data_IF_346528989824
#
_entry.id   IF_346528989824
#
_cell.length_a   1.000
_cell.length_b   1.000
_cell.length_c   1.000
_cell.angle_alpha   90.00
_cell.angle_beta   90.00
_cell.angle_gamma   90.00
#
_symmetry.space_group_name_H-M   'P 1'
#
loop_
_entity.id
_entity.type
_entity.pdbx_description
1 polymer ?
#
# COMPACT_ATOMS: atom_id res chain seq x y z
N UNK A 1 -11.12 4.56 10.19
CA UNK A 1 -10.21 4.54 11.42
C UNK A 1 -9.41 3.83 11.74
N UNK A 2 -9.06 2.33 11.63
CA UNK A 2 -7.66 1.52 11.53
C UNK A 2 -6.61 1.96 10.74
N UNK A 3 -7.00 2.37 9.82
CA UNK A 3 -5.90 3.00 8.71
C UNK A 3 -4.87 4.32 9.51
N UNK A 4 -5.79 4.71 9.93
CA UNK A 4 -5.31 6.14 10.22
C UNK A 4 -4.64 6.39 11.51
N UNK A 5 -4.83 4.95 12.18
CA UNK A 5 -4.12 4.87 13.89
C UNK A 5 -2.91 4.01 13.41
N UNK A 6 -3.01 3.56 12.13
CA UNK A 6 -1.89 2.66 11.46
C UNK A 6 -0.33 3.93 11.17
N UNK A 7 -1.13 5.42 10.64
CA UNK A 7 0.02 6.06 9.66
C UNK A 7 1.23 6.46 10.84
N UNK A 8 0.86 6.53 12.06
CA UNK A 8 2.54 6.62 13.25
C UNK A 8 3.14 5.65 12.97
N UNK A 9 2.63 4.58 13.32
CA UNK A 9 3.75 3.00 13.51
C UNK A 9 4.47 3.36 11.90
N UNK A 10 3.40 3.26 11.16
CA UNK A 10 4.77 3.24 9.56
C UNK A 10 5.64 4.42 9.48
N UNK A 11 4.88 5.39 9.64
CA UNK A 11 5.90 6.53 9.96
C UNK A 11 7.27 6.55 10.95
N UNK A 12 6.86 5.95 11.61
CA UNK A 12 8.19 5.59 12.84
C UNK A 12 8.89 4.28 12.27
N UNK A 13 8.33 3.45 11.35
CA UNK A 13 9.45 2.48 10.90
C UNK A 13 10.00 3.06 9.71
N UNK A 14 9.72 3.81 9.08
CA UNK A 14 10.11 4.27 8.01
C UNK A 14 11.39 5.41 8.82
N UNK A 15 11.36 6.04 9.75
CA UNK A 15 12.37 6.73 10.50
C UNK A 15 13.31 6.14 11.07
N UNK A 16 12.73 4.85 12.26
CA UNK A 16 13.89 4.00 12.52
C UNK A 16 14.51 3.53 11.37
N UNK A 17 14.82 3.19 10.37
CA UNK A 17 15.47 2.66 9.46
C UNK A 17 16.43 3.67 8.95
N UNK A 18 16.48 4.97 9.19
CA UNK A 18 16.86 5.96 8.34
C UNK A 18 17.64 6.64 9.17
N UNK A 19 17.27 7.46 9.78
CA UNK A 19 17.33 8.38 10.95
C UNK A 19 17.33 8.12 12.55
N UNK A 20 17.71 6.64 13.27
CA UNK A 20 17.60 6.35 14.41
C UNK A 20 18.01 7.44 15.29
N UNK A 21 18.52 8.30 15.17
CA UNK A 21 18.52 9.74 16.17
C UNK A 21 18.15 10.60 16.17
N UNK A 22 16.79 10.28 15.56
CA UNK A 22 15.88 11.55 15.72
C UNK A 22 14.67 10.37 17.04
N UNK A 23 15.41 9.76 17.82
CA UNK A 23 13.97 8.84 18.22
C UNK A 23 13.27 9.42 19.71
N UNK A 24 13.73 10.47 20.31
CA UNK A 24 13.39 11.05 21.27
C UNK A 24 12.10 11.99 20.51
N UNK A 25 12.29 12.18 19.50
CA UNK A 25 11.52 13.53 18.71
C UNK A 25 10.46 12.63 18.30
N UNK A 26 10.43 11.19 17.40
CA UNK A 26 9.26 10.94 17.11
C UNK A 26 8.73 10.00 18.29
N UNK A 27 9.39 9.44 19.31
CA UNK A 27 8.42 8.85 20.41
C UNK A 27 7.29 10.10 21.33
N UNK A 28 7.93 11.48 20.89
CA UNK A 28 6.95 12.16 21.74
C UNK A 28 5.65 12.73 20.98
N UNK A 29 5.59 12.97 19.50
CA UNK A 29 4.55 13.33 18.50
C UNK A 29 3.87 11.67 18.75
N UNK A 30 4.63 10.23 18.57
CA UNK A 30 3.83 9.28 18.67
C UNK A 30 2.81 9.26 19.80
N UNK A 31 3.70 9.39 21.28
CA UNK A 31 2.48 9.55 22.14
C UNK A 31 1.46 10.32 22.57
N UNK A 32 1.76 11.34 21.89
CA UNK A 32 0.55 12.25 21.55
C UNK A 32 -0.40 12.32 20.84
N UNK A 33 -0.30 11.49 19.98
CA UNK A 33 -0.88 10.93 18.85
C UNK A 33 -2.17 10.09 19.42
N UNK A 34 -1.19 8.91 19.94
CA UNK A 34 -1.51 8.03 20.27
C UNK A 34 -2.44 7.54 21.97
N UNK A 35 -2.07 9.38 22.77
CA UNK A 35 -3.05 9.67 23.91
C UNK A 35 -4.12 10.04 22.93
N UNK A 36 -3.84 10.89 22.01
CA UNK A 36 -5.50 11.85 21.46
C UNK A 36 -6.54 10.70 20.98
N UNK A 37 -5.61 9.38 20.39
CA UNK A 37 -6.93 8.50 19.51
C UNK A 37 -7.16 7.65 20.90
N UNK A 38 -6.94 7.23 21.85
CA UNK A 38 -7.22 6.29 23.09
C UNK A 38 -7.79 7.31 23.76
N UNK A 39 -7.85 8.81 24.27
CA UNK A 39 -8.90 9.68 25.19
C UNK A 39 -9.94 9.89 24.07
N UNK A 40 -10.06 10.02 22.88
CA UNK A 40 -11.02 10.29 22.12
C UNK A 40 -12.40 9.31 22.44
N UNK A 41 -13.78 10.31 22.58
CA UNK A 41 -14.70 9.57 22.69
C UNK A 41 -15.72 9.77 21.36
N UNK A 42 -16.24 8.80 20.61
CA UNK A 42 -16.76 9.10 19.62
C UNK A 42 -17.92 10.14 19.49
N UNK A 43 -18.49 10.35 20.68
CA UNK A 43 -19.33 11.82 20.38
C UNK A 43 -18.72 13.30 21.01
N UNK A 44 -17.23 13.40 21.71
CA UNK A 44 -17.23 13.83 22.08
C UNK A 44 -16.67 14.75 20.91
N UNK A 45 -15.93 16.44 20.89
CA UNK A 45 -15.68 17.31 20.13
C UNK A 45 -14.45 17.04 19.62
N UNK A 46 -14.25 17.55 18.50
CA UNK A 46 -12.73 17.77 17.75
C UNK A 46 -11.57 18.46 19.07
N UNK A 47 -11.87 19.10 19.30
CA UNK A 47 -11.44 19.92 20.62
C UNK A 47 -10.96 19.10 21.66
N UNK A 48 -11.24 18.03 22.04
CA UNK A 48 -10.95 17.12 22.85
C UNK A 48 -9.57 16.50 22.50
N UNK A 49 -9.61 15.72 20.87
CA UNK A 49 -8.48 15.36 20.13
C UNK A 49 -7.36 16.04 20.11
N UNK A 50 -7.67 17.34 19.42
CA UNK A 50 -6.93 17.95 18.88
C UNK A 50 -5.86 18.99 20.58
N UNK A 51 -5.80 19.04 21.81
CA UNK A 51 -5.44 19.60 22.98
C UNK A 51 -4.71 18.83 23.08
N UNK A 52 -4.33 17.35 22.79
CA UNK A 52 -3.49 16.41 23.28
C UNK A 52 -2.60 16.32 22.38
N UNK A 53 -2.47 16.83 21.40
CA UNK A 53 -1.44 17.64 20.18
C UNK A 53 -0.67 18.99 20.39
N UNK A 54 0.04 18.77 21.30
CA UNK A 54 0.91 19.79 21.44
C UNK A 54 1.65 20.66 20.18
N UNK A 55 2.27 21.95 20.68
CA UNK A 55 3.07 22.42 19.51
C UNK A 55 4.27 21.80 19.17
N UNK A 56 5.08 21.10 20.15
CA UNK A 56 6.55 20.09 19.91
C UNK A 56 6.30 18.94 18.33
N UNK A 57 4.73 18.41 19.02
CA UNK A 57 4.47 17.29 18.39
C UNK A 57 4.10 17.81 16.58
N UNK A 58 3.71 18.89 16.42
CA UNK A 58 3.72 19.35 15.14
C UNK A 58 4.85 19.83 14.41
N UNK A 59 6.20 20.73 15.04
CA UNK A 59 7.46 20.80 15.10
C UNK A 59 7.91 19.67 14.31
N UNK A 60 8.02 18.15 15.23
CA UNK A 60 8.57 17.00 14.99
C UNK A 60 7.88 16.71 13.70
N UNK A 61 6.55 16.46 13.81
CA UNK A 61 5.57 16.39 12.19
C UNK A 61 6.27 16.83 11.42
N UNK A 62 5.96 17.77 11.42
CA UNK A 62 6.65 18.62 10.35
C UNK A 62 8.06 18.56 9.82
N UNK A 63 9.08 18.35 10.76
CA UNK A 63 10.58 17.99 10.23
C UNK A 63 10.46 16.58 10.14
N UNK A 64 9.74 15.44 10.30
CA UNK A 64 10.61 13.97 9.75
C UNK A 64 9.23 14.08 7.97
N UNK A 65 7.97 14.85 8.19
CA UNK A 65 7.83 14.82 7.04
C UNK A 65 9.04 15.44 6.38
N UNK A 66 10.07 16.62 6.58
CA UNK A 66 10.72 16.54 5.33
C UNK A 66 11.45 16.15 5.75
N UNK A 67 12.37 15.33 6.42
CA UNK A 67 13.40 14.15 6.34
C UNK A 67 13.16 12.99 5.21
N UNK A 68 11.66 12.71 5.65
CA UNK A 68 10.97 11.52 4.81
C UNK A 68 11.22 11.94 3.14
N UNK A 69 10.57 13.65 3.36
CA UNK A 69 10.52 14.17 1.65
C UNK A 69 11.86 14.20 1.29
N UNK A 70 12.73 14.53 1.63
CA UNK A 70 14.25 14.57 1.41
C UNK A 70 14.80 13.49 1.01
N UNK A 71 14.55 12.13 1.10
CA UNK A 71 15.20 11.08 0.89
C UNK A 71 13.81 10.74 -0.17
N UNK A 72 12.88 10.82 -0.16
CA UNK A 72 11.70 10.39 -1.25
C UNK A 72 11.92 11.50 -2.70
N UNK A 73 12.54 11.77 -2.64
CA UNK A 73 13.07 12.11 -4.32
C UNK A 73 13.01 11.34 -5.12
N UNK A 74 12.46 10.23 -4.78
CA UNK A 74 11.33 9.59 -6.14
C UNK A 74 10.72 10.23 -6.79
N UNK A 75 10.45 10.21 -8.03
CA UNK A 75 9.63 11.16 -8.78
C UNK A 75 7.88 10.50 -8.40
N UNK A 76 6.61 11.37 -8.03
CA UNK A 76 5.42 10.46 -7.79
C UNK A 76 5.31 9.68 -8.98
N UNK A 77 4.29 8.78 -8.69
CA UNK A 77 3.66 7.62 -9.94
C UNK A 77 2.79 8.79 -10.92
N UNK A 78 3.36 9.06 -11.68
CA UNK A 78 2.02 9.46 -12.68
C UNK A 78 0.97 9.34 -12.58
N UNK A 79 -0.52 10.21 -12.60
CA UNK A 79 -1.89 10.10 -12.31
C UNK A 79 -2.34 9.23 -13.30
N UNK A 80 -1.90 9.80 -14.39
CA UNK A 80 -2.93 9.01 -15.87
C UNK A 80 -2.03 7.53 -15.22
N UNK A 81 -0.92 7.12 -15.03
CA UNK A 81 -0.61 5.37 -14.83
C UNK A 81 -1.38 5.49 -13.58
N UNK A 82 -1.18 5.46 -12.48
CA UNK A 82 -2.23 4.92 -11.42
C UNK A 82 -4.25 4.67 -11.66
N UNK A 83 -4.58 6.14 -12.98
CA UNK A 83 -5.52 6.02 -13.08
C UNK A 83 -6.06 4.99 -14.12
N UNK A 84 -5.13 4.36 -15.43
CA UNK A 84 -5.24 3.26 -15.99
C UNK A 84 -5.33 2.16 -15.46
N UNK A 85 -4.31 1.98 -14.32
CA UNK A 85 -4.04 0.49 -13.64
C UNK A 85 -4.99 0.09 -12.77
N UNK A 86 -6.00 1.45 -12.27
CA UNK A 86 -7.17 1.56 -11.32
C UNK A 86 -8.26 1.27 -12.21
N UNK A 87 -8.50 1.60 -13.51
CA UNK A 87 -9.53 1.62 -14.73
C UNK A 87 -9.47 -0.35 -14.58
N UNK A 88 -8.10 -1.13 -15.03
CA UNK A 88 -7.76 -1.96 -15.69
C UNK A 88 -8.46 -3.27 -14.70
N UNK A 89 -8.35 -2.64 -13.00
CA UNK A 89 -8.48 -4.13 -12.06
C UNK A 89 -9.95 -3.23 -11.66
N UNK A 90 -10.53 -2.79 -11.66
CA UNK A 90 -12.00 -2.72 -11.63
C UNK A 90 -12.42 -3.44 -13.14
N UNK A 91 -12.22 -3.61 -14.51
CA UNK A 91 -12.47 -4.35 -14.98
C UNK A 91 -12.44 -6.32 -14.96
N UNK A 92 -10.94 -6.33 -14.25
CA UNK A 92 -10.70 -7.61 -14.05
C UNK A 92 -11.03 -8.34 -12.60
N UNK A 93 -11.40 -7.35 -11.43
CA UNK A 93 -12.25 -7.83 -10.94
C UNK A 93 -13.84 -7.93 -10.95
N UNK A 94 -14.42 -7.47 -12.25
CA UNK A 94 -15.74 -7.52 -12.52
C UNK A 94 -15.50 -8.86 -13.08
N UNK A 95 -14.77 -9.48 -14.08
CA UNK A 95 -14.46 -10.42 -15.23
C UNK A 95 -14.19 -11.78 -13.49
N UNK A 96 -13.63 -11.30 -12.80
CA UNK A 96 -12.93 -12.98 -11.74
C UNK A 96 -14.52 -12.96 -10.97
N UNK A 97 -15.42 -11.69 -10.56
CA UNK A 97 -16.32 -12.13 -10.33
C UNK A 97 -17.66 -12.44 -10.93
N UNK A 98 -17.40 -12.35 -11.86
CA UNK A 98 -18.04 -13.25 -13.38
C UNK A 98 -18.20 -14.99 -13.55
N UNK A 99 -17.35 -15.26 -13.41
CA UNK A 99 -16.17 -16.14 -13.81
C UNK A 99 -16.62 -17.73 -13.31
N UNK A 100 -16.18 -18.68 -14.08
CA UNK A 100 -17.14 -20.04 -13.48
C UNK A 100 -15.93 -21.04 -12.64
N UNK A 101 -14.51 -19.69 -12.14
CA UNK A 101 -13.46 -20.33 -11.01
C UNK A 101 -14.19 -20.68 -9.96
N UNK A 102 -13.55 -22.02 -9.06
CA UNK A 102 -13.94 -22.27 -7.81
C UNK A 102 -13.84 -21.07 -6.60
N UNK A 103 -14.93 -21.25 -5.84
CA UNK A 103 -15.36 -20.36 -5.37
C UNK A 103 -14.17 -19.56 -3.94
N UNK A 104 -13.04 -20.59 -3.78
CA UNK A 104 -12.64 -19.98 -2.43
C UNK A 104 -11.23 -19.58 -3.36
N UNK A 105 -11.08 -19.83 -4.78
CA UNK A 105 -9.96 -19.26 -6.12
C UNK A 105 -10.70 -17.96 -6.28
N UNK A 106 -11.83 -17.81 -6.57
CA UNK A 106 -12.96 -16.58 -6.60
C UNK A 106 -12.81 -15.08 -5.81
N UNK A 107 -12.82 -15.98 -4.33
CA UNK A 107 -13.12 -15.18 -3.38
C UNK A 107 -11.44 -14.66 -2.95
N UNK A 108 -10.53 -15.32 -3.14
CA UNK A 108 -9.07 -15.27 -2.48
C UNK A 108 -9.27 -13.62 -3.82
N UNK A 109 -9.03 -14.10 -5.14
CA UNK A 109 -8.91 -13.18 -6.27
C UNK A 109 -9.54 -11.79 -6.11
N UNK A 110 -10.64 -11.64 -5.79
CA UNK A 110 -11.47 -10.51 -5.56
C UNK A 110 -11.26 -9.79 -4.38
N UNK A 111 -11.09 -10.55 -3.31
CA UNK A 111 -10.33 -9.70 -2.03
C UNK A 111 -8.89 -8.87 -2.32
N UNK A 112 -7.97 -9.68 -3.16
CA UNK A 112 -6.99 -9.12 -3.18
C UNK A 112 -6.63 -8.15 -4.24
N UNK A 113 -7.32 -8.00 -5.60
CA UNK A 113 -7.92 -7.17 -6.21
C UNK A 113 -8.21 -6.29 -5.66
N UNK A 114 -9.18 -6.18 -4.46
CA UNK A 114 -9.98 -4.84 -3.79
C UNK A 114 -8.91 -4.33 -3.44
N UNK A 115 -7.96 -5.06 -2.31
CA UNK A 115 -6.65 -4.67 -1.38
C UNK A 115 -5.96 -3.70 -2.43
N UNK A 116 -5.48 -3.93 -3.63
CA UNK A 116 -4.74 -3.75 -4.94
C UNK A 116 -5.27 -2.32 -5.49
N UNK A 117 -6.76 -1.93 -5.59
CA UNK A 117 -7.67 -1.19 -5.98
C UNK A 117 -7.60 0.25 -4.33
N UNK A 118 -7.49 -0.34 -3.71
CA UNK A 118 -8.09 0.12 -2.34
C UNK A 118 -6.39 1.18 -2.19
N UNK A 119 -4.86 0.10 -2.08
CA UNK A 119 -3.85 0.81 -2.16
C UNK A 119 -3.72 1.84 -3.35
N UNK A 120 -3.98 1.94 -4.47
CA UNK A 120 -3.84 2.51 -5.48
C UNK A 120 -4.70 4.05 -5.39
N UNK A 121 -5.68 3.92 -4.73
CA UNK A 121 -6.97 5.02 -4.14
C UNK A 121 -6.34 5.63 -2.51
N UNK A 122 -5.46 4.83 -2.34
CA UNK A 122 -5.06 5.18 -1.24
C UNK A 122 -3.39 6.18 -1.35
N UNK A 123 -3.06 5.93 -2.49
CA UNK A 123 -1.82 6.65 -3.10
C UNK A 123 -1.16 7.74 -2.40
N UNK A 124 -1.89 9.09 -2.48
CA UNK A 124 -1.30 9.98 -1.77
C UNK A 124 -1.49 9.73 -0.15
N UNK A 125 -1.70 9.12 0.30
CA UNK A 125 -1.65 8.63 1.75
C UNK A 125 -0.64 7.73 2.10
N UNK A 126 -1.11 6.75 1.96
CA UNK A 126 0.50 5.61 1.92
C UNK A 126 1.65 5.21 0.94
N UNK A 127 1.56 6.38 0.02
CA UNK A 127 2.68 6.57 -1.12
C UNK A 127 2.81 4.84 -1.63
N UNK A 128 3.71 4.25 -2.19
CA UNK A 128 4.14 3.36 -2.74
C UNK A 128 4.27 2.35 -2.05
N UNK A 129 3.76 1.92 -0.49
CA UNK A 129 4.47 1.06 0.09
C UNK A 129 3.06 0.43 0.29
N UNK A 130 1.64 0.84 0.10
CA UNK A 130 0.53 -0.40 0.15
C UNK A 130 0.48 -0.77 -1.18
N UNK A 131 0.85 -0.03 -2.49
CA UNK A 131 0.59 -0.98 -3.82
C UNK A 131 1.15 -2.26 -4.15
N UNK A 132 3.19 -1.83 -3.46
CA UNK A 132 3.96 -2.48 -3.10
C UNK A 132 3.54 -3.74 -2.57
N UNK A 133 3.30 -4.09 -1.18
CA UNK A 133 2.33 -4.92 -0.22
C UNK A 133 1.52 -6.31 -1.41
N UNK A 134 0.42 -5.15 -1.64
CA UNK A 134 -0.86 -5.42 -2.50
C UNK A 134 -0.31 -6.74 -3.30
N UNK A 135 0.88 -6.30 -4.55
CA UNK A 135 1.27 -7.09 -5.56
C UNK A 135 2.34 -8.40 -4.80
N UNK A 136 2.55 -8.48 -3.91
CA UNK A 136 3.15 -8.93 -2.98
C UNK A 136 2.33 -10.31 -2.65
N UNK A 137 1.75 -9.87 -2.15
CA UNK A 137 0.32 -10.99 -1.37
C UNK A 137 -0.45 -11.86 -2.58
N UNK A 138 -0.13 -10.45 -3.77
CA UNK A 138 -1.06 -11.25 -4.84
C UNK A 138 -0.25 -12.95 -5.86
N UNK A 139 1.05 -12.24 -5.91
CA UNK A 139 2.25 -12.54 -6.46
C UNK A 139 2.57 -13.75 -5.59
N UNK A 140 2.47 -13.89 -4.30
CA UNK A 140 3.38 -15.11 -3.33
C UNK A 140 2.12 -16.42 -3.05
N UNK A 141 1.20 -15.79 -3.09
CA UNK A 141 0.21 -16.69 -3.25
C UNK A 141 -0.35 -17.98 -4.37
N UNK A 142 0.58 -17.55 -5.35
CA UNK A 142 0.64 -18.69 -6.53
C UNK A 142 1.83 -19.37 -5.86
N UNK A 143 2.58 -19.38 -4.86
CA UNK A 143 3.58 -20.28 -4.53
C UNK A 143 3.12 -21.90 -3.68
N UNK A 144 1.87 -21.36 -2.96
CA UNK A 144 1.11 -21.73 -1.99
C UNK A 144 0.07 -22.25 -2.40
N UNK A 145 -1.04 -22.25 -3.33
CA UNK A 145 -2.13 -22.74 -3.77
C UNK A 145 -2.10 -23.17 -5.13
N UNK A 146 -2.13 -24.24 -5.54
CA UNK A 146 -2.03 -25.03 -6.43
C UNK A 146 -3.06 -24.56 -7.45
N UNK A 147 -4.45 -24.51 -6.81
CA UNK A 147 -5.86 -24.38 -8.06
C UNK A 147 -5.42 -22.36 -8.00
N UNK A 148 -5.51 -21.95 -6.99
CA UNK A 148 -5.11 -20.28 -7.67
C UNK A 148 -3.86 -20.15 -8.77
N UNK A 149 -2.44 -21.15 -8.51
CA UNK A 149 -1.72 -20.90 -9.36
C UNK A 149 -1.71 -21.13 -11.01
N UNK A 150 -2.92 -22.61 -11.05
CA UNK A 150 -3.56 -22.80 -12.10
C UNK A 150 -4.23 -21.87 -13.16
N UNK A 151 -4.85 -20.94 -11.91
CA UNK A 151 -6.11 -19.69 -12.68
C UNK A 151 -4.77 -18.63 -13.10
N UNK A 152 -4.26 -18.27 -12.46
CA UNK A 152 -3.17 -17.43 -13.16
C UNK A 152 -2.09 -18.22 -13.73
N UNK A 153 -1.78 -19.30 -14.28
CA UNK A 153 -0.96 -19.64 -15.27
C UNK A 153 -1.85 -19.55 -17.19
N UNK A 154 -3.01 -20.28 -16.76
CA UNK A 154 -3.68 -20.96 -17.58
C UNK A 154 -5.07 -20.05 -18.10
N UNK A 155 -5.46 -19.24 -17.51
CA UNK A 155 -6.55 -18.14 -17.75
C UNK A 155 -6.58 -16.99 -18.85
N UNK A 156 -7.24 -16.81 -18.79
CA UNK A 156 -7.11 -15.35 -19.46
C UNK A 156 -6.94 -14.22 -18.76
N UNK A 157 -8.24 -14.14 -17.62
CA UNK A 157 -7.98 -13.71 -16.54
C UNK A 157 -7.07 -13.50 -15.82
N UNK A 158 -6.24 -14.71 -15.34
CA UNK A 158 -5.00 -14.77 -14.93
C UNK A 158 -3.71 -13.92 -15.71
N UNK A 159 -3.53 -14.43 -16.87
CA UNK A 159 -3.04 -13.08 -17.73
C UNK A 159 -3.19 -11.58 -17.56
N UNK A 160 -4.24 -11.17 -17.54
CA UNK A 160 -4.55 -9.93 -17.30
C UNK A 160 -4.51 -9.18 -15.71
N UNK A 161 -4.16 -10.18 -14.90
CA UNK A 161 -3.80 -10.08 -13.24
C UNK A 161 -2.71 -9.82 -13.81
N UNK A 162 -1.98 -11.05 -13.98
CA UNK A 162 0.07 -10.98 -14.38
C UNK A 162 0.07 -9.45 -15.09
N UNK A 163 -0.29 -8.87 -16.20
CA UNK A 163 -0.17 -7.65 -16.55
C UNK A 163 0.02 -6.22 -16.02
N UNK A 164 -1.45 -6.36 -15.38
CA UNK A 164 -1.96 -4.97 -14.17
C UNK A 164 -0.95 -5.01 -13.63
N UNK A 165 -0.54 -6.09 -12.63
CA UNK A 165 0.50 -6.39 -11.66
C UNK A 165 1.34 -6.28 -12.05
N UNK A 166 2.26 -6.26 -13.03
CA UNK A 166 3.61 -6.18 -13.71
C UNK A 166 3.77 -4.67 -14.09
N UNK A 167 2.46 -4.36 -14.64
CA UNK A 167 2.41 -2.60 -15.12
C UNK A 167 2.57 -1.67 -13.76
N UNK A 168 1.97 -2.12 -12.54
CA UNK A 168 1.70 -1.72 -11.33
C UNK A 168 3.72 -1.70 -10.72
N UNK A 169 4.30 -2.82 -10.69
CA UNK A 169 5.34 -3.17 -10.49
C UNK A 169 6.62 -2.57 -11.10
N UNK A 170 6.55 -2.02 -12.72
CA UNK A 170 7.43 -1.50 -13.32
C UNK A 170 7.09 -0.03 -13.18
N UNK A 171 5.94 0.32 -12.96
CA UNK A 171 5.47 2.06 -12.10
C UNK A 171 6.30 2.12 -11.04
N UNK A 172 6.29 1.66 -10.18
CA UNK A 172 7.10 1.24 -8.46
C UNK A 172 8.49 1.10 -8.78
N UNK A 173 8.94 0.74 -9.46
CA UNK A 173 10.46 0.14 -10.18
C UNK A 173 11.01 1.46 -10.53
N UNK A 174 10.15 2.21 -11.43
CA UNK A 174 10.64 3.91 -12.06
C UNK A 174 10.35 4.93 -10.79
N UNK A 175 9.80 4.49 -9.97
CA UNK A 175 9.42 5.87 -8.77
C UNK A 175 10.50 5.56 -7.97
N UNK A 176 11.13 4.12 -7.26
CA UNK A 176 11.80 3.46 -6.10
C UNK A 176 13.40 3.55 -7.06
N UNK A 177 13.50 4.13 -8.22
CA UNK A 177 14.46 3.70 -8.57
C UNK A 177 15.90 2.07 -8.42
N UNK A 178 14.96 1.06 -8.59
CA UNK A 178 15.26 -0.06 -8.08
C UNK A 178 15.19 -0.77 -9.58
N UNK A 179 15.89 -2.21 -9.58
CA UNK A 179 15.96 -2.85 -10.35
C UNK A 179 14.28 -3.48 -10.96
N UNK A 180 14.35 -3.25 -12.56
CA UNK A 180 13.17 -3.82 -12.90
C UNK A 180 12.49 -5.21 -12.26
N UNK A 181 11.56 -5.08 -11.29
CA UNK A 181 11.07 -6.40 -10.44
C UNK A 181 9.99 -6.72 -11.41
N UNK A 182 9.03 -5.88 -12.07
CA UNK A 182 8.25 -6.66 -13.27
C UNK A 182 8.61 -7.55 -14.09
N UNK A 183 10.21 -7.42 -14.63
CA UNK A 183 10.87 -8.64 -15.37
C UNK A 183 11.14 -9.64 -14.77
N UNK A 184 11.56 -9.28 -13.24
CA UNK A 184 11.81 -10.58 -12.16
C UNK A 184 10.30 -11.66 -11.65
N UNK A 185 9.31 -11.13 -11.84
CA UNK A 185 8.20 -11.28 -11.61
C UNK A 185 7.83 -12.40 -13.00
N UNK A 186 8.30 -11.97 -14.07
CA UNK A 186 7.61 -12.75 -15.21
C UNK A 186 8.24 -14.60 -14.88
N UNK A 187 9.81 -14.03 -14.71
CA UNK A 187 10.46 -15.79 -14.47
C UNK A 187 9.65 -16.37 -13.28
N UNK A 188 9.50 -15.92 -12.49
CA UNK A 188 9.02 -16.73 -11.22
C UNK A 188 7.59 -17.20 -11.50
N UNK A 189 6.97 -16.65 -12.57
CA UNK A 189 5.25 -16.90 -12.88
C UNK A 189 5.89 -18.20 -13.73
N UNK A 190 6.82 -17.94 -14.37
CA UNK A 190 7.34 -19.57 -15.10
C UNK A 190 6.89 -19.41 -16.71
N UNK A 191 7.18 -17.78 -17.14
CA UNK A 191 6.63 -17.65 -18.46
C UNK A 191 8.13 -16.54 -18.87
#
# INVERSE_FOLDING_TARGET
MGKVMELPSQIIQALQDIYPEEQNTWQHWNNQVGHAFISQQLQSQWGTFINNIDSHSYTYLRLHAKLLQVQSRTKPLEADTLKKIRSDLDECLAETLQSDFDIDVKRYLARNLRKLIAAIDEYHITGTAGILDSIEIIMGHQVIDPKYKEVIRNSEIGSKISTIVGTAADALTIVLGLPQIGQSLNYLLGK
#
